data_IF_915517361117
#
_entry.id   IF_915517361117
#
_cell.length_a   1.000
_cell.length_b   1.000
_cell.length_c   1.000
_cell.angle_alpha   90.00
_cell.angle_beta   90.00
_cell.angle_gamma   90.00
#
_symmetry.space_group_name_H-M   'P 1'
#
loop_
_entity.id
_entity.type
_entity.pdbx_description
1 polymer ?
#
# COMPACT_ATOMS: atom_id res chain seq x y z
N UNK A 1 -6.59 -15.48 -13.70
CA UNK A 1 -6.33 -15.22 -12.65
C UNK A 1 -5.69 -16.02 -12.16
N UNK A 2 -4.32 -15.74 -11.22
CA UNK A 2 -3.41 -16.58 -10.60
C UNK A 2 -4.46 -17.28 -9.60
N UNK A 3 -4.21 -18.65 -9.49
CA UNK A 3 -4.96 -19.24 -8.30
C UNK A 3 -4.51 -18.55 -6.97
N UNK A 4 -5.60 -18.39 -6.04
CA UNK A 4 -5.53 -17.97 -4.68
C UNK A 4 -4.54 -18.91 -3.92
N UNK A 5 -3.48 -17.76 -3.76
CA UNK A 5 -2.66 -18.27 -2.12
C UNK A 5 -2.75 -18.75 -1.14
N UNK A 6 -2.94 -20.22 -0.34
CA UNK A 6 -3.48 -20.21 1.03
C UNK A 6 -2.63 -19.52 1.72
N UNK A 7 -2.60 -18.83 2.25
CA UNK A 7 -1.59 -18.24 3.60
C UNK A 7 -2.17 -18.99 4.89
N UNK A 8 -1.93 -19.38 5.62
CA UNK A 8 -2.21 -19.68 6.89
C UNK A 8 -2.05 -17.95 7.83
N UNK A 9 -3.15 -17.40 8.65
CA UNK A 9 -3.30 -16.26 8.55
C UNK A 9 -4.13 -15.93 10.28
N UNK A 10 -3.19 -15.84 11.13
CA UNK A 10 -4.29 -15.75 12.52
C UNK A 10 -5.04 -14.38 12.04
N UNK A 11 -6.11 -14.54 12.16
CA UNK A 11 -6.96 -13.28 12.41
C UNK A 11 -6.76 -11.73 13.03
N UNK A 12 -6.70 -10.82 12.71
CA UNK A 12 -6.19 -9.61 13.44
C UNK A 12 -6.60 -9.54 14.86
N UNK A 13 -8.30 -9.56 15.23
CA UNK A 13 -8.53 -9.67 16.46
C UNK A 13 -7.78 -10.61 17.66
N UNK A 14 -7.53 -11.55 16.55
CA UNK A 14 -6.25 -12.59 17.84
C UNK A 14 -5.17 -12.26 18.22
N UNK A 15 -4.42 -10.96 17.68
CA UNK A 15 -3.28 -10.74 17.78
C UNK A 15 -2.98 -10.15 19.48
N UNK A 16 -4.32 -9.36 19.91
CA UNK A 16 -4.33 -8.82 21.32
C UNK A 16 -4.24 -7.44 21.35
N UNK A 17 -3.82 -6.78 20.55
CA UNK A 17 -2.95 -5.37 20.09
C UNK A 17 -4.11 -4.40 20.30
N UNK A 18 -5.58 -4.63 18.85
CA UNK A 18 -6.35 -3.80 18.69
C UNK A 18 -7.09 -4.08 19.21
N UNK A 19 -8.22 -3.04 19.67
CA UNK A 19 -9.65 -3.55 20.10
C UNK A 19 -10.27 -2.93 18.75
N UNK A 20 -10.83 -4.20 18.63
CA UNK A 20 -11.85 -4.04 17.23
C UNK A 20 -13.54 -4.23 17.80
N UNK A 21 -14.52 -3.29 17.13
CA UNK A 21 -14.55 -2.30 16.43
C UNK A 21 -14.61 -1.15 17.06
N UNK A 22 -13.91 0.07 16.67
CA UNK A 22 -14.03 0.52 14.87
C UNK A 22 -12.90 0.38 14.45
N UNK A 23 -12.71 0.10 13.07
CA UNK A 23 -11.92 0.37 12.52
C UNK A 23 -11.61 2.32 11.79
N UNK A 24 -10.34 2.18 11.58
CA UNK A 24 -8.78 1.35 11.33
C UNK A 24 -8.72 1.24 12.89
N UNK A 25 -7.78 0.06 12.80
CA UNK A 25 -6.86 -0.43 13.59
C UNK A 25 -5.05 0.93 13.38
N UNK A 26 -5.06 1.08 14.38
CA UNK A 26 -4.06 2.64 14.19
C UNK A 26 -2.62 1.90 14.62
N UNK A 27 -1.51 2.30 13.95
CA UNK A 27 0.14 2.21 14.60
C UNK A 27 0.14 3.70 13.90
N UNK A 28 0.36 4.25 15.12
CA UNK A 28 1.31 5.48 15.41
C UNK A 28 2.64 5.66 16.05
N UNK A 29 3.26 6.75 15.62
CA UNK A 29 4.41 7.31 16.10
C UNK A 29 5.58 7.74 15.19
N UNK A 30 6.78 8.13 15.77
CA UNK A 30 7.36 8.87 15.21
C UNK A 30 8.28 8.14 13.36
N UNK A 31 8.22 8.64 12.89
CA UNK A 31 9.49 8.16 11.76
C UNK A 31 10.81 7.38 12.43
N UNK A 32 11.59 7.95 12.98
CA UNK A 32 12.73 7.66 13.81
C UNK A 32 12.95 7.75 15.87
N UNK A 33 13.22 7.02 16.28
CA UNK A 33 13.69 7.10 17.47
C UNK A 33 14.52 8.52 17.35
N UNK A 34 14.77 9.45 18.18
CA UNK A 34 15.94 10.19 18.11
C UNK A 34 16.56 10.92 19.30
N UNK A 35 15.55 11.02 20.48
CA UNK A 35 15.64 10.95 21.24
C UNK A 35 14.88 10.47 22.68
N UNK A 36 15.12 9.91 24.06
CA UNK A 36 14.39 9.44 24.71
C UNK A 36 12.89 10.56 25.06
N UNK A 37 13.29 11.94 25.21
CA UNK A 37 12.44 12.71 25.48
C UNK A 37 11.09 12.54 23.92
N UNK A 38 12.05 12.97 22.82
CA UNK A 38 10.73 12.96 21.73
C UNK A 38 10.54 11.68 21.74
N UNK A 39 10.86 10.14 22.38
CA UNK A 39 9.86 9.25 22.22
C UNK A 39 8.68 8.89 23.08
N UNK A 40 8.85 9.68 24.47
CA UNK A 40 7.89 9.21 25.64
C UNK A 40 6.89 10.70 25.33
N UNK A 41 7.34 11.92 25.06
CA UNK A 41 5.89 13.00 24.20
C UNK A 41 5.24 12.95 23.40
N UNK A 42 5.94 11.98 22.64
CA UNK A 42 5.09 11.54 21.22
C UNK A 42 4.28 10.47 21.73
N UNK A 43 4.82 9.40 22.73
CA UNK A 43 3.77 8.41 22.99
C UNK A 43 3.31 8.99 24.25
N UNK A 44 3.11 9.78 25.15
CA UNK A 44 1.92 10.76 25.94
C UNK A 44 0.75 10.97 24.92
N UNK A 45 1.38 12.13 23.73
CA UNK A 45 0.62 12.44 23.29
C UNK A 45 -0.63 11.35 22.24
N UNK A 46 0.11 10.64 22.09
CA UNK A 46 -0.94 9.84 21.04
C UNK A 46 -1.81 9.01 21.91
N UNK A 47 -1.19 8.67 23.52
CA UNK A 47 -1.95 7.50 24.45
C UNK A 47 -3.02 8.78 24.27
N UNK A 48 -2.60 9.49 24.80
CA UNK A 48 -3.93 10.04 25.42
C UNK A 48 -5.57 10.62 24.54
N UNK A 49 -4.78 9.76 23.29
CA UNK A 49 -6.63 9.87 22.41
C UNK A 49 -6.60 8.60 22.12
N UNK A 50 -5.86 7.68 22.64
CA UNK A 50 -6.29 6.12 22.72
C UNK A 50 -5.58 5.22 21.65
N UNK A 51 -4.15 5.66 21.29
CA UNK A 51 -3.35 5.13 20.21
C UNK A 51 -3.04 3.85 21.56
N UNK A 52 -3.18 2.38 20.65
CA UNK A 52 -2.58 1.41 21.79
C UNK A 52 -1.02 0.78 21.23
N UNK A 53 -0.86 0.77 19.46
CA UNK A 53 0.35 0.80 19.57
C UNK A 53 1.48 1.70 18.98
N UNK A 54 2.26 2.27 19.59
CA UNK A 54 3.15 2.51 19.18
C UNK A 54 4.46 2.34 18.38
N UNK A 55 4.81 3.07 17.31
CA UNK A 55 5.56 2.96 16.29
C UNK A 55 7.13 3.68 16.50
N UNK A 56 8.09 3.16 16.51
CA UNK A 56 9.25 4.18 16.26
C UNK A 56 10.28 3.17 15.07
N UNK A 57 11.03 3.98 14.09
CA UNK A 57 12.26 3.51 13.54
C UNK A 57 13.46 3.45 14.67
N UNK A 58 14.23 2.48 14.42
CA UNK A 58 15.43 2.46 15.78
C UNK A 58 16.66 2.19 14.41
N UNK A 59 16.17 1.85 14.11
CA UNK A 59 17.42 1.32 12.09
C UNK A 59 17.06 1.74 11.00
N UNK A 60 17.85 2.68 10.57
CA UNK A 60 17.28 3.40 9.19
C UNK A 60 17.99 3.19 7.75
N UNK A 61 17.77 1.85 7.30
CA UNK A 61 18.50 2.00 6.43
C UNK A 61 18.37 3.02 5.20
N UNK A 62 19.26 4.04 4.61
CA UNK A 62 19.75 5.10 4.21
C UNK A 62 20.17 5.04 2.84
N UNK A 63 19.78 6.01 1.90
CA UNK A 63 19.94 5.70 0.21
C UNK A 63 21.68 6.05 0.37
N UNK A 64 21.74 7.68 0.86
CA UNK A 64 23.18 7.96 1.05
C UNK A 64 23.64 7.76 2.17
N UNK A 65 24.67 7.72 2.81
CA UNK A 65 25.56 7.61 3.64
C UNK A 65 25.71 8.84 4.05
N UNK A 66 25.65 8.91 5.64
CA UNK A 66 26.09 10.69 5.95
C UNK A 66 24.75 11.38 6.51
N UNK A 67 23.79 10.46 6.20
CA UNK A 67 22.30 10.71 6.76
C UNK A 67 21.96 10.20 8.45
N UNK A 68 20.80 10.36 9.06
CA UNK A 68 20.84 9.91 10.20
C UNK A 68 20.41 8.53 10.19
N UNK A 69 20.64 7.96 11.12
CA UNK A 69 21.09 5.87 10.31
C UNK A 69 19.73 5.36 11.49
N UNK A 70 19.81 5.98 12.35
CA UNK A 70 18.94 5.46 13.88
C UNK A 70 19.67 5.24 14.94
N UNK A 71 19.39 5.53 16.17
CA UNK A 71 20.32 5.33 17.03
C UNK A 71 20.57 4.13 17.68
N UNK A 72 20.21 3.13 17.31
CA UNK A 72 20.55 1.57 17.62
C UNK A 72 19.69 1.15 18.91
N UNK A 73 20.45 0.43 19.44
CA UNK A 73 19.63 -0.60 20.76
C UNK A 73 19.76 0.45 22.21
N UNK A 74 19.94 1.90 21.93
CA UNK A 74 19.36 2.81 22.90
C UNK A 74 18.19 2.70 22.93
N UNK A 75 17.63 3.01 21.48
CA UNK A 75 15.82 3.46 21.33
C UNK A 75 15.15 2.63 21.71
N UNK A 76 15.70 0.84 21.50
CA UNK A 76 14.55 -0.07 22.32
C UNK A 76 13.87 0.12 23.82
N UNK A 77 15.81 0.97 24.57
CA UNK A 77 15.19 1.27 25.75
C UNK A 77 14.01 2.15 25.80
N UNK A 78 13.72 3.34 25.65
CA UNK A 78 12.85 4.07 25.17
C UNK A 78 11.50 3.74 24.60
N UNK A 79 11.45 2.89 23.78
CA UNK A 79 10.39 2.20 23.80
C UNK A 79 10.01 1.42 24.50
N UNK A 80 10.52 0.36 25.12
CA UNK A 80 10.47 -0.39 26.37
C UNK A 80 9.89 0.25 27.65
N UNK A 81 10.61 2.03 27.98
CA UNK A 81 9.70 3.14 28.78
C UNK A 81 8.46 3.22 28.25
N UNK A 82 8.11 3.34 26.91
CA UNK A 82 6.52 3.70 26.56
C UNK A 82 5.80 2.39 26.75
N UNK A 83 6.21 1.35 26.83
CA UNK A 83 5.20 0.06 27.10
C UNK A 83 5.03 -0.16 28.17
N UNK A 84 6.07 0.16 29.15
CA UNK A 84 5.98 0.22 30.97
C UNK A 84 5.43 1.85 31.55
N UNK A 85 4.89 2.75 30.68
CA UNK A 85 4.62 3.66 31.44
C UNK A 85 2.99 3.78 31.25
N UNK A 86 3.17 3.87 29.64
CA UNK A 86 2.17 4.10 29.16
C UNK A 86 1.28 2.98 28.81
N UNK A 87 1.47 1.41 28.53
CA UNK A 87 0.91 0.40 28.24
C UNK A 87 0.39 0.21 26.60
N UNK A 88 1.37 0.62 26.20
CA UNK A 88 1.09 0.86 24.32
C UNK A 88 2.19 -0.56 24.17
N UNK A 89 2.00 -1.20 23.09
CA UNK A 89 2.27 -2.13 22.42
C UNK A 89 3.47 -1.43 21.75
N UNK A 90 4.77 -2.12 21.27
CA UNK A 90 5.98 -1.21 20.98
C UNK A 90 6.24 -1.84 19.62
N UNK A 91 6.08 -1.34 18.23
CA UNK A 91 6.88 -1.96 16.99
C UNK A 91 7.94 -1.14 16.15
N UNK A 92 8.62 -1.83 15.74
CA UNK A 92 10.16 -1.28 14.99
C UNK A 92 10.25 -1.94 13.61
N UNK A 93 10.99 -1.31 12.69
CA UNK A 93 11.79 -2.20 11.57
C UNK A 93 12.72 -2.93 11.76
N UNK A 94 12.76 -3.98 11.21
CA UNK A 94 13.66 -4.91 11.35
C UNK A 94 14.23 -5.35 9.83
N UNK A 95 15.65 -5.11 9.73
CA UNK A 95 16.38 -5.17 8.34
C UNK A 95 17.04 -6.37 8.82
N UNK A 96 17.07 -7.67 9.57
CA UNK A 96 18.45 -8.38 9.25
C UNK A 96 18.10 -9.20 10.48
N UNK A 97 18.41 -10.05 10.98
CA UNK A 97 18.78 -11.46 12.25
C UNK A 97 18.71 -10.71 13.53
N UNK A 98 19.90 -9.44 13.45
CA UNK A 98 20.47 -9.14 14.43
C UNK A 98 19.59 -7.97 15.15
N UNK A 99 18.86 -7.32 14.07
CA UNK A 99 17.49 -6.55 14.70
C UNK A 99 16.25 -7.44 15.52
N UNK A 100 16.40 -8.92 15.30
CA UNK A 100 15.23 -9.89 15.79
C UNK A 100 15.60 -10.30 17.00
N UNK A 101 16.87 -9.53 17.13
CA UNK A 101 17.48 -10.53 18.71
C UNK A 101 17.50 -9.46 19.41
N UNK A 102 17.66 -8.01 18.99
CA UNK A 102 17.84 -7.18 20.10
C UNK A 102 16.24 -6.64 20.43
N UNK A 103 15.16 -6.68 19.15
CA UNK A 103 13.36 -6.57 19.33
C UNK A 103 13.44 -7.58 20.48
N UNK A 104 13.21 -9.00 20.33
CA UNK A 104 13.24 -9.72 21.54
C UNK A 104 13.59 -9.44 22.85
N UNK A 105 14.75 -9.00 22.98
CA UNK A 105 15.89 -9.02 23.96
C UNK A 105 14.86 -7.63 25.07
N UNK A 106 14.21 -6.98 24.20
CA UNK A 106 13.69 -5.97 24.85
C UNK A 106 12.40 -5.82 25.01
N UNK A 107 11.98 -6.85 24.61
CA UNK A 107 10.36 -7.33 24.41
C UNK A 107 9.30 -6.28 23.52
N UNK A 108 10.14 -5.95 22.35
CA UNK A 108 8.91 -5.56 20.96
C UNK A 108 8.26 -6.09 21.18
N UNK A 109 6.96 -5.96 21.09
CA UNK A 109 5.60 -6.89 20.76
C UNK A 109 5.13 -6.66 19.02
N UNK A 110 5.87 -6.20 18.39
CA UNK A 110 5.44 -6.63 16.92
C UNK A 110 6.82 -5.68 15.83
N UNK A 111 7.06 -6.68 15.14
CA UNK A 111 8.06 -5.56 14.10
C UNK A 111 7.44 -5.85 13.08
N UNK A 112 8.35 -4.81 11.82
CA UNK A 112 8.03 -4.66 10.13
C UNK A 112 9.24 -4.74 9.30
N UNK A 113 8.93 -5.65 8.35
CA UNK A 113 9.59 -5.56 7.19
C UNK A 113 9.82 -4.21 6.64
N UNK A 114 10.73 -3.16 6.43
CA UNK A 114 10.82 -1.99 5.37
C UNK A 114 10.67 -2.71 3.73
N UNK A 115 10.27 -1.65 3.09
CA UNK A 115 10.24 -1.58 1.65
C UNK A 115 11.22 -2.14 0.99
N UNK A 116 12.67 -2.20 1.28
CA UNK A 116 14.15 -2.18 0.76
C UNK A 116 14.35 -3.88 1.31
N UNK A 117 14.13 -4.03 2.30
CA UNK A 117 14.21 -5.31 2.87
C UNK A 117 13.37 -6.85 2.42
N UNK A 118 11.86 -6.41 2.28
CA UNK A 118 11.17 -6.96 1.58
C UNK A 118 11.96 -7.60 -0.03
N UNK A 119 12.50 -6.25 -0.85
CA UNK A 119 12.87 -6.81 -1.94
C UNK A 119 14.07 -7.96 -2.00
N UNK A 120 14.41 -8.59 -0.95
CA UNK A 120 15.26 -9.06 -0.65
C UNK A 120 15.00 -10.31 -0.01
N UNK A 121 14.55 -11.51 -1.01
CA UNK A 121 14.48 -12.83 -0.38
C UNK A 121 15.33 -13.35 0.72
N UNK A 122 16.35 -13.23 0.54
CA UNK A 122 17.75 -13.93 1.50
C UNK A 122 17.02 -13.02 2.75
N UNK A 123 17.12 -11.83 2.64
CA UNK A 123 17.21 -11.00 4.08
C UNK A 123 15.94 -11.08 4.79
N UNK A 124 14.45 -11.52 3.86
CA UNK A 124 13.39 -11.95 4.59
C UNK A 124 13.23 -13.07 5.11
N UNK A 125 14.06 -14.60 4.41
CA UNK A 125 14.39 -15.62 4.80
C UNK A 125 15.05 -15.44 6.54
N UNK A 126 16.16 -15.01 6.40
CA UNK A 126 17.10 -15.06 7.37
C UNK A 126 16.12 -14.41 8.96
N UNK A 127 15.51 -13.06 8.56
CA UNK A 127 14.63 -12.72 9.39
C UNK A 127 13.41 -13.69 10.20
N UNK A 128 12.64 -14.24 9.00
CA UNK A 128 12.07 -15.51 9.06
C UNK A 128 12.21 -16.44 10.15
N UNK A 129 13.99 -17.30 9.91
CA UNK A 129 14.33 -18.30 10.73
C UNK A 129 14.39 -17.47 12.03
N UNK A 130 14.76 -16.11 12.35
CA UNK A 130 15.19 -15.57 13.60
C UNK A 130 13.84 -15.47 14.05
N UNK A 131 12.68 -15.24 13.70
CA UNK A 131 11.31 -15.29 14.34
C UNK A 131 10.62 -16.67 14.54
N UNK A 132 11.08 -17.42 13.95
CA UNK A 132 10.69 -19.08 14.24
C UNK A 132 10.27 -19.09 15.96
N UNK A 133 9.35 -20.11 16.10
CA UNK A 133 9.18 -20.46 17.40
C UNK A 133 8.81 -19.07 18.28
N UNK A 134 8.61 -18.33 17.76
CA UNK A 134 8.39 -16.65 18.38
C UNK A 134 6.33 -16.56 18.04
N UNK A 135 5.56 -15.84 19.04
CA UNK A 135 4.41 -15.43 18.74
C UNK A 135 4.15 -13.55 18.75
N UNK A 136 5.24 -13.40 17.91
CA UNK A 136 5.51 -11.70 17.78
C UNK A 136 4.94 -11.22 16.01
N UNK A 137 3.93 -10.87 16.21
CA UNK A 137 3.09 -10.17 15.16
C UNK A 137 4.33 -9.64 13.85
N UNK A 138 3.90 -9.77 12.30
CA UNK A 138 5.10 -9.37 11.69
C UNK A 138 4.16 -8.83 10.29
N UNK A 139 4.43 -7.22 10.48
CA UNK A 139 3.81 -6.87 9.53
C UNK A 139 5.16 -6.43 7.64
N UNK A 140 4.62 -6.65 6.90
CA UNK A 140 5.56 -6.16 5.53
C UNK A 140 5.04 -5.25 4.87
N UNK A 141 5.72 -4.45 4.46
CA UNK A 141 5.64 -3.28 3.97
C UNK A 141 5.86 -3.86 2.12
N UNK A 142 5.21 -3.39 1.54
CA UNK A 142 5.56 -3.60 -0.27
C UNK A 142 6.41 -3.44 -0.61
N UNK A 143 7.38 -4.36 -1.34
CA UNK A 143 8.71 -4.04 -2.28
C UNK A 143 8.61 -2.12 -2.79
N UNK A 144 9.98 -1.79 -3.06
CA UNK A 144 10.09 -0.07 -3.33
C UNK A 144 9.62 -0.42 -4.79
N UNK A 145 9.47 -1.07 -5.76
CA UNK A 145 9.20 -1.44 -7.28
C UNK A 145 7.57 -1.81 -6.67
N UNK A 146 6.60 -2.33 -8.43
CA UNK A 146 5.52 -2.99 -8.42
C UNK A 146 5.52 -4.18 -8.42
N UNK A 147 6.00 -5.06 -7.37
CA UNK A 147 6.25 -6.63 -7.76
C UNK A 147 5.48 -7.21 -6.63
N UNK A 148 4.62 -7.47 -6.97
CA UNK A 148 2.97 -7.80 -6.00
C UNK A 148 3.59 -9.61 -5.67
N UNK A 149 4.17 -10.29 -6.36
CA UNK A 149 4.71 -11.98 -6.09
C UNK A 149 5.71 -11.87 -5.52
N UNK A 150 6.82 -10.96 -5.60
CA UNK A 150 7.61 -10.64 -4.32
C UNK A 150 7.10 -10.42 -2.94
N UNK A 151 6.13 -9.67 -3.08
CA UNK A 151 5.23 -9.26 -1.65
C UNK A 151 4.69 -10.51 -0.94
N UNK A 152 4.13 -10.90 -2.20
CA UNK A 152 2.90 -12.39 -1.30
C UNK A 152 4.33 -13.32 -1.39
N UNK A 153 5.47 -13.58 -1.77
CA UNK A 153 6.59 -14.63 -1.58
C UNK A 153 7.16 -14.33 0.13
N UNK A 154 7.18 -12.84 -0.13
CA UNK A 154 7.89 -12.51 1.86
C UNK A 154 6.55 -12.90 2.75
N UNK A 155 5.26 -13.17 2.79
CA UNK A 155 4.84 -13.78 3.29
C UNK A 155 4.28 -15.32 3.36
N UNK A 156 5.09 -15.80 2.28
CA UNK A 156 5.20 -17.66 2.35
C UNK A 156 6.04 -17.70 2.91
N UNK A 157 7.19 -16.84 2.88
CA UNK A 157 8.59 -17.28 3.78
C UNK A 157 8.18 -17.06 5.11
N UNK A 158 7.43 -16.38 5.66
CA UNK A 158 6.83 -16.29 7.24
C UNK A 158 6.01 -17.88 7.39
N UNK A 159 5.40 -17.84 6.59
CA UNK A 159 4.59 -18.80 7.18
C UNK A 159 5.47 -20.68 6.67
N UNK A 160 6.09 -20.10 6.40
CA UNK A 160 6.93 -21.29 6.01
C UNK A 160 7.94 -21.72 7.52
N UNK A 161 8.18 -20.79 8.49
CA UNK A 161 8.99 -20.74 8.78
C UNK A 161 7.67 -20.66 10.15
N UNK A 162 6.53 -21.08 10.49
CA UNK A 162 5.08 -21.25 11.22
C UNK A 162 5.08 -19.51 12.09
N UNK A 163 5.18 -18.65 11.25
CA UNK A 163 4.96 -17.28 11.71
C UNK A 163 3.22 -17.10 10.86
N UNK A 164 2.28 -17.46 11.35
CA UNK A 164 0.99 -16.99 11.28
C UNK A 164 0.26 -15.23 11.50
N UNK A 165 0.89 -15.24 12.17
CA UNK A 165 0.19 -13.55 12.72
C UNK A 165 1.23 -12.24 11.81
N UNK A 166 0.95 -12.39 10.52
CA UNK A 166 1.09 -11.77 9.57
C UNK A 166 0.34 -10.71 9.06
N UNK A 167 0.85 -9.64 8.51
CA UNK A 167 -0.22 -8.61 7.91
C UNK A 167 0.68 -7.80 6.78
N UNK A 168 -0.12 -7.17 5.94
CA UNK A 168 0.43 -6.22 5.12
C UNK A 168 0.77 -4.65 5.00
N UNK A 169 2.11 -3.94 4.81
CA UNK A 169 1.59 -2.44 5.02
C UNK A 169 1.93 -1.93 3.45
N UNK A 170 0.71 -1.78 2.66
CA UNK A 170 0.86 -0.50 1.49
C UNK A 170 1.48 0.99 1.70
N UNK A 171 2.29 1.08 1.21
CA UNK A 171 2.91 2.45 1.48
C UNK A 171 3.41 2.69 0.24
N UNK A 172 2.82 2.79 -1.09
CA UNK A 172 3.05 3.11 -2.25
C UNK A 172 4.26 2.45 -2.88
N UNK A 173 4.80 2.76 -4.63
CA UNK A 173 5.78 2.27 -5.05
C UNK A 173 6.61 3.56 -5.42
N UNK A 174 7.58 3.30 -6.15
CA UNK A 174 8.63 4.18 -6.97
C UNK A 174 8.02 4.38 -8.10
N UNK A 175 7.85 5.76 -8.25
CA UNK A 175 7.74 6.02 -10.11
C UNK A 175 8.48 6.88 -10.41
N UNK A 176 8.80 7.14 -12.02
CA UNK A 176 9.54 7.82 -12.72
C UNK A 176 8.73 8.75 -13.27
N UNK A 177 7.59 8.79 -13.01
CA UNK A 177 6.35 9.60 -13.39
C UNK A 177 6.78 10.88 -12.51
N UNK A 178 5.96 12.44 -12.76
CA UNK A 178 6.28 13.67 -11.36
C UNK A 178 4.86 13.24 -11.15
N UNK A 179 4.20 13.34 -9.98
CA UNK A 179 3.43 12.64 -9.24
C UNK A 179 3.63 13.94 -8.28
N UNK A 180 2.14 13.57 -7.51
CA UNK A 180 1.99 14.85 -6.05
C UNK A 180 2.63 14.07 -5.25
N UNK A 181 1.98 13.63 -5.06
CA UNK A 181 3.14 11.95 -3.82
C UNK A 181 4.50 11.78 -4.00
N UNK A 182 4.98 11.58 -2.98
CA UNK A 182 6.26 10.62 -3.02
C UNK A 182 6.50 9.88 -3.57
N UNK A 183 5.39 8.64 -3.39
CA UNK A 183 5.63 7.03 -4.32
C UNK A 183 4.40 7.45 -4.63
N UNK A 184 3.46 6.63 -5.27
CA UNK A 184 2.54 6.13 -6.56
C UNK A 184 1.64 5.49 -5.87
N UNK A 185 0.60 5.78 -5.16
CA UNK A 185 -0.29 4.87 -4.15
C UNK A 185 -0.55 3.62 -4.65
N UNK A 186 -0.81 3.24 -6.24
CA UNK A 186 -0.81 2.08 -6.99
C UNK A 186 -1.90 1.03 -5.97
N UNK A 187 -3.13 1.25 -6.17
CA UNK A 187 -3.84 0.96 -4.83
C UNK A 187 -4.55 -0.60 -5.40
N UNK A 188 -4.27 -0.39 -6.91
CA UNK A 188 -4.91 -1.78 -7.54
C UNK A 188 -3.69 -3.18 -6.69
N UNK A 189 -2.80 -2.70 -6.70
CA UNK A 189 -1.77 -3.67 -5.99
C UNK A 189 -2.70 -3.93 -4.64
N UNK A 190 -2.90 -3.39 -3.96
CA UNK A 190 -3.51 -3.90 -2.63
C UNK A 190 -4.89 -4.48 -2.97
N UNK A 191 -5.46 -3.95 -3.75
CA UNK A 191 -6.84 -4.29 -4.41
C UNK A 191 -6.78 -6.38 -5.04
N UNK A 192 -5.54 -6.34 -5.59
CA UNK A 192 -4.91 -7.40 -6.22
C UNK A 192 -4.49 -8.08 -4.98
N UNK A 193 -3.41 -7.75 -4.05
CA UNK A 193 -3.05 -8.69 -2.81
C UNK A 193 -4.59 -9.18 -2.07
N UNK A 194 -5.64 -8.03 -1.55
CA UNK A 194 -6.62 -8.77 -0.88
C UNK A 194 -7.00 -9.68 -1.71
N UNK A 195 -7.69 -9.47 -2.97
CA UNK A 195 -8.05 -10.89 -3.90
C UNK A 195 -6.85 -11.83 -4.06
N UNK A 196 -6.00 -12.05 -4.08
CA UNK A 196 -5.32 -13.42 -3.99
C UNK A 196 -5.01 -13.99 -2.55
N UNK A 197 -5.41 -12.93 -1.33
CA UNK A 197 -4.56 -13.72 -0.09
C UNK A 197 -6.11 -12.50 0.82
N UNK A 198 -7.57 -13.19 0.82
CA UNK A 198 -8.57 -12.86 1.61
C UNK A 198 -8.46 -12.45 2.74
N UNK A 199 -7.36 -13.16 3.88
CA UNK A 199 -7.47 -13.59 5.08
C UNK A 199 -6.54 -12.54 5.77
N UNK A 200 -5.62 -11.52 4.79
CA UNK A 200 -4.40 -11.02 5.55
C UNK A 200 -4.75 -9.40 5.34
N UNK A 201 -4.30 -9.10 6.99
CA UNK A 201 -4.71 -8.01 6.81
C UNK A 201 -3.82 -6.91 6.55
N UNK A 202 -4.95 -5.47 6.05
CA UNK A 202 -3.63 -5.07 5.19
C UNK A 202 -3.87 -3.72 5.65
N UNK A 203 -2.37 -2.32 6.22
CA UNK A 203 -2.69 -1.60 6.28
C UNK A 203 -2.22 -0.82 5.38
N UNK A 204 -2.39 0.23 5.54
CA UNK A 204 -2.18 1.88 4.48
C UNK A 204 -1.08 2.44 5.30
N UNK A 205 0.08 2.84 4.33
CA UNK A 205 1.14 3.61 5.08
C UNK A 205 1.00 5.27 4.70
N UNK A 206 -0.18 6.12 5.00
CA UNK A 206 -0.34 7.24 3.68
C UNK A 206 1.32 8.43 4.43
N UNK A 207 1.58 7.85 5.09
CA UNK A 207 2.87 8.96 5.39
C UNK A 207 4.30 8.92 4.01
N UNK A 208 4.19 7.26 4.03
CA UNK A 208 5.42 7.11 3.09
C UNK A 208 4.19 7.59 1.81
N UNK A 209 3.58 7.14 1.36
CA UNK A 209 2.63 8.11 -0.29
C UNK A 209 3.00 9.06 -0.21
N UNK A 210 2.67 9.78 0.80
CA UNK A 210 2.12 11.29 0.59
C UNK A 210 3.70 12.34 0.93
N UNK A 211 4.54 11.69 1.08
CA UNK A 211 5.92 12.53 1.53
C UNK A 211 5.64 13.85 2.29
N UNK A 212 4.27 14.61 2.42
CA UNK A 212 3.71 15.81 2.83
C UNK A 212 2.62 15.35 3.68
N UNK A 213 2.59 16.52 4.81
CA UNK A 213 1.14 16.62 5.27
C UNK A 213 -0.46 16.37 4.74
N UNK A 214 -0.15 17.55 3.86
CA UNK A 214 -1.45 18.21 3.16
C UNK A 214 -2.17 16.71 2.66
N UNK A 215 -1.47 15.59 1.85
CA UNK A 215 -1.95 14.51 1.23
C UNK A 215 -2.66 13.53 2.21
N UNK A 216 -2.60 13.64 3.58
CA UNK A 216 -2.23 12.81 4.27
C UNK A 216 -4.25 12.43 4.71
N UNK A 217 -5.01 13.47 4.56
CA UNK A 217 -6.29 12.79 4.59
C UNK A 217 -7.20 12.14 3.50
N UNK A 218 -6.45 12.76 2.16
CA UNK A 218 -6.92 11.97 0.76
C UNK A 218 -6.73 10.34 1.30
N UNK A 219 -5.43 10.21 1.04
CA UNK A 219 -4.72 8.77 1.37
C UNK A 219 -5.17 7.76 2.39
N UNK A 220 -5.64 8.49 3.41
CA UNK A 220 -5.96 7.56 4.66
C UNK A 220 -7.52 7.29 4.57
N UNK A 221 -8.26 8.63 3.85
CA UNK A 221 -9.82 8.12 3.16
C UNK A 221 -9.78 6.79 2.04
N UNK A 222 -8.86 7.62 1.15
CA UNK A 222 -8.73 5.97 0.37
C UNK A 222 -8.87 4.36 0.74
N UNK A 223 -7.81 4.69 1.61
CA UNK A 223 -7.76 3.67 2.06
C UNK A 223 -9.11 2.81 3.21
N UNK A 224 -9.61 3.32 3.64
CA UNK A 224 -11.38 3.21 4.32
C UNK A 224 -11.94 3.07 3.41
N UNK A 225 -12.28 3.83 2.23
CA UNK A 225 -12.76 3.49 0.98
C UNK A 225 -13.05 2.51 0.78
N UNK A 226 -11.52 1.69 0.31
CA UNK A 226 -11.14 0.28 -0.16
C UNK A 226 -11.20 -0.86 0.89
N UNK A 227 -11.49 -0.71 2.13
CA UNK A 227 -11.42 -1.19 3.11
C UNK A 227 -10.44 -2.18 3.31
N UNK A 228 -9.57 -1.37 3.81
CA UNK A 228 -8.48 -1.65 4.48
C UNK A 228 -8.54 -1.57 6.05
N UNK A 229 -7.68 -2.44 6.39
CA UNK A 229 -7.98 -2.72 8.28
C UNK A 229 -7.48 -1.65 9.15
N UNK A 230 -6.62 -1.67 8.58
CA UNK A 230 -5.87 -0.24 9.54
C UNK A 230 -4.84 0.67 8.53
N UNK A 231 -4.12 1.43 9.54
CA UNK A 231 -3.38 3.07 9.22
C UNK A 231 -2.09 3.03 10.01
N UNK A 232 -1.34 2.93 9.51
CA UNK A 232 0.44 3.07 10.12
C UNK A 232 0.60 4.39 10.08
N UNK A 233 0.61 5.71 10.59
CA UNK A 233 0.96 6.82 10.35
C UNK A 233 1.92 7.47 11.29
N UNK A 234 2.73 8.64 10.49
CA UNK A 234 4.31 8.77 11.39
C UNK A 234 3.50 9.96 11.69
N UNK A 235 3.38 10.14 13.63
CA UNK A 235 3.99 11.37 14.50
C UNK A 235 5.12 11.80 15.03
N UNK A 236 4.90 13.01 15.30
CA UNK A 236 6.28 13.15 16.27
C UNK A 236 5.71 14.65 16.98
N UNK A 237 6.40 14.66 18.60
CA UNK A 237 5.80 15.83 19.40
C UNK A 237 6.22 16.86 18.88
N UNK A 238 7.32 17.18 17.66
CA UNK A 238 7.71 18.26 16.95
C UNK A 238 8.20 18.30 15.97
N UNK A 239 7.47 17.95 14.39
CA UNK A 239 8.27 17.54 13.20
C UNK A 239 9.01 18.72 12.79
N UNK A 240 8.92 20.12 13.44
CA UNK A 240 10.28 20.96 12.35
C UNK A 240 11.54 20.82 12.93
N UNK A 241 11.54 19.75 14.40
CA UNK A 241 12.96 19.28 14.53
C UNK A 241 12.83 18.03 14.46
N UNK A 242 12.41 17.14 13.56
CA UNK A 242 13.03 15.93 13.08
C UNK A 242 13.75 15.44 12.09
N UNK A 243 14.76 14.60 12.73
CA UNK A 243 15.61 14.25 12.09
C UNK A 243 16.05 13.10 10.24
N UNK A 244 14.64 12.81 11.12
CA UNK A 244 13.95 12.31 9.20
C UNK A 244 12.28 12.71 9.00
N UNK A 245 11.67 12.39 7.72
CA UNK A 245 11.35 12.98 6.77
C UNK A 245 10.04 13.56 7.97
N UNK A 246 10.81 14.01 8.17
CA UNK A 246 10.00 16.29 8.77
C UNK A 246 8.54 16.41 8.23
N UNK A 247 8.92 16.28 6.86
CA UNK A 247 7.40 17.30 6.06
C UNK A 247 6.34 16.37 6.46
N UNK A 248 6.85 15.32 6.40
CA UNK A 248 4.96 14.06 6.70
C UNK A 248 4.60 13.46 7.65
N UNK A 249 4.99 13.92 8.80
CA UNK A 249 4.83 13.21 10.40
C UNK A 249 3.49 14.77 10.71
N UNK A 250 2.94 14.17 11.17
CA UNK A 250 1.84 14.62 12.44
C UNK A 250 2.31 14.77 13.58
N UNK A 251 1.73 16.22 14.51
CA UNK A 251 2.04 16.27 15.49
C UNK A 251 0.30 15.36 16.38
N UNK A 252 0.27 14.74 17.40
CA UNK A 252 -0.57 13.72 17.99
C UNK A 252 -2.43 14.49 17.84
N UNK A 253 -2.11 15.42 18.54
CA UNK A 253 -3.53 16.25 17.75
C UNK A 253 -3.93 16.55 16.51
N UNK A 254 -2.93 16.77 15.58
CA UNK A 254 -3.37 16.79 13.75
C UNK A 254 -3.64 15.48 13.61
N UNK A 255 -3.02 14.37 13.86
CA UNK A 255 -3.50 12.67 13.82
C UNK A 255 -4.54 12.52 14.39
N UNK A 256 -5.07 13.24 15.86
CA UNK A 256 -6.57 12.60 16.31
C UNK A 256 -7.58 13.38 14.87
N UNK A 257 -6.95 14.91 14.59
CA UNK A 257 -8.47 15.12 14.12
C UNK A 257 -8.75 14.83 12.52
N UNK A 258 -6.99 14.20 12.06
CA UNK A 258 -7.38 13.43 10.97
C UNK A 258 -8.31 11.84 11.03
N UNK A 259 -7.94 11.63 12.12
CA UNK A 259 -8.46 9.94 12.38
C UNK A 259 -9.90 10.39 12.64
N UNK A 260 -10.68 11.08 13.11
CA UNK A 260 -11.56 11.86 13.57
C UNK A 260 -12.56 12.12 12.76
N UNK A 261 -11.91 13.01 11.58
CA UNK A 261 -12.41 13.15 9.78
C UNK A 261 -12.93 12.44 8.67
N UNK A 262 -12.37 10.82 9.17
CA UNK A 262 -12.34 9.63 8.39
C UNK A 262 -13.95 9.04 8.69
N UNK A 263 -14.31 8.71 7.26
CA UNK A 263 -15.09 8.13 7.30
C UNK A 263 -15.44 6.50 6.97
N UNK A 264 -15.69 5.82 8.04
CA UNK A 264 -15.38 4.34 7.68
C UNK A 264 -16.18 3.54 6.91
N UNK A 265 -16.06 2.91 6.14
CA UNK A 265 -17.45 2.17 5.48
C UNK A 265 -17.33 0.67 5.85
N UNK A 266 -18.53 -0.15 5.95
CA UNK A 266 -18.48 -1.52 5.98
C UNK A 266 -18.46 -2.00 5.17
N UNK A 267 -17.68 -3.40 4.53
CA UNK A 267 -17.49 -3.94 3.40
C UNK A 267 -19.09 -4.74 2.77
N UNK A 268 -20.10 -4.93 3.89
CA UNK A 268 -21.75 -5.09 3.64
C UNK A 268 -22.41 -4.38 4.31
N UNK A 269 -23.52 -4.02 3.40
CA UNK A 269 -24.90 -3.31 4.16
C UNK A 269 -25.26 -4.40 4.48
N UNK A 270 -26.92 -4.79 5.78
CA UNK A 270 -27.74 -5.63 5.96
C UNK A 270 -29.07 -5.07 5.13
N UNK A 271 -28.88 -3.75 4.62
CA UNK A 271 -29.81 -3.42 3.82
C UNK A 271 -30.20 -4.09 2.70
N UNK A 272 -31.45 -4.62 2.78
CA UNK A 272 -31.89 -5.39 1.30
C UNK A 272 -32.36 -4.74 0.17
N UNK A 273 -32.20 -3.54 0.14
CA UNK A 273 -33.11 -2.42 -0.95
C UNK A 273 -31.27 -2.07 -1.44
N UNK A 274 -30.30 -1.57 -0.23
CA UNK A 274 -29.17 -1.13 -1.23
C UNK A 274 -28.66 -2.83 -1.66
N UNK A 275 -28.41 -3.57 -1.02
CA UNK A 275 -27.60 -4.92 -2.13
C UNK A 275 -28.45 -5.50 -3.15
N UNK A 276 -29.78 -5.38 -3.32
CA UNK A 276 -30.49 -5.01 -4.77
C UNK A 276 -29.95 -4.15 -5.64
N UNK A 277 -29.82 -3.18 -5.38
CA UNK A 277 -29.77 -1.90 -6.28
C UNK A 277 -28.19 -1.93 -6.73
N UNK A 278 -27.43 -2.08 -5.41
CA UNK A 278 -26.04 -2.74 -5.92
C UNK A 278 -25.74 -3.46 -7.11
N UNK A 279 -26.75 -4.80 -6.89
CA UNK A 279 -26.57 -5.72 -7.93
C UNK A 279 -27.32 -5.47 -8.98
N UNK A 280 -28.22 -4.76 -9.04
CA UNK A 280 -28.43 -4.30 -10.27
C UNK A 280 -27.51 -3.78 -11.26
N UNK A 281 -27.09 -2.56 -10.47
CA UNK A 281 -25.91 -1.50 -11.42
C UNK A 281 -25.01 -2.83 -11.56
N UNK A 282 -24.56 -3.00 -10.49
CA UNK A 282 -23.44 -4.31 -11.16
C UNK A 282 -23.67 -4.91 -12.47
N UNK A 283 -24.89 -5.51 -12.61
CA UNK A 283 -25.26 -6.35 -13.93
C UNK A 283 -25.33 -5.58 -14.98
N UNK A 284 -25.57 -4.09 -14.76
CA UNK A 284 -25.98 -2.78 -15.75
C UNK A 284 -24.07 -3.04 -16.33
N UNK A 285 -23.05 -2.91 -15.30
CA UNK A 285 -21.53 -2.73 -15.88
C UNK A 285 -21.25 -3.75 -16.65
N UNK A 286 -21.78 -5.23 -15.82
CA UNK A 286 -21.38 -6.20 -16.60
C UNK A 286 -21.66 -6.51 -18.33
N UNK A 287 -23.00 -5.95 -18.43
CA UNK A 287 -23.96 -5.65 -19.92
C UNK A 287 -22.70 -5.08 -20.38
N UNK A 288 -22.35 -3.71 -20.05
CA UNK A 288 -21.73 -2.42 -20.69
C UNK A 288 -19.91 -3.14 -21.11
N UNK A 289 -19.54 -4.26 -20.10
CA UNK A 289 -18.10 -4.36 -20.66
C UNK A 289 -18.05 -5.41 -21.27
N UNK A 290 -18.98 -6.47 -21.54
CA UNK A 290 -19.20 -7.83 -22.28
C UNK A 290 -19.40 -6.69 -23.95
N UNK A 291 -20.11 -5.69 -24.05
CA UNK A 291 -20.27 -4.96 -25.25
C UNK A 291 -18.75 -4.36 -25.81
N UNK A 292 -17.99 -3.62 -24.25
CA UNK A 292 -16.45 -3.58 -24.81
C UNK A 292 -15.41 -4.56 -24.91
N UNK A 293 -15.89 -5.55 -24.84
CA UNK A 293 -14.98 -6.58 -25.17
C UNK A 293 -15.39 -7.19 -26.53
N UNK A 294 -16.34 -7.19 -26.93
CA UNK A 294 -17.29 -7.74 -28.43
C UNK A 294 -16.38 -6.18 -29.08
N UNK A 295 -16.45 -5.17 -29.17
CA UNK A 295 -16.63 -3.84 -30.06
C UNK A 295 -14.82 -3.86 -30.16
N UNK A 296 -14.25 -4.41 -29.21
CA UNK A 296 -12.57 -4.35 -29.65
C UNK A 296 -12.47 -5.43 -29.96
N UNK A 297 -12.70 -6.52 -29.98
CA UNK A 297 -12.56 -7.87 -30.73
C UNK A 297 -12.75 -7.64 -32.48
N UNK A 298 -13.75 -7.29 -32.03
CA UNK A 298 -14.58 -6.34 -33.76
C UNK A 298 -13.62 -5.71 -34.47
N UNK A 299 -13.23 -4.47 -33.75
CA UNK A 299 -12.02 -3.44 -33.86
C UNK A 299 -10.56 -4.62 -34.69
N UNK A 300 -10.15 -5.76 -33.54
CA UNK A 300 -8.73 -6.04 -33.85
C UNK A 300 -9.12 -7.42 -35.15
N UNK A 301 -10.31 -7.53 -35.72
CA UNK A 301 -10.54 -8.24 -36.66
C UNK A 301 -10.58 -7.07 -37.94
N UNK A 302 -10.64 -6.09 -37.84
CA UNK A 302 -10.82 -4.64 -38.87
C UNK A 302 -8.96 -4.52 -38.61
N UNK A 303 -8.43 -4.40 -37.92
CA UNK A 303 -7.25 -4.03 -38.01
C UNK A 303 -6.40 -5.15 -38.74
N UNK A 304 -6.55 -6.28 -38.28
CA UNK A 304 -5.99 -7.41 -38.98
C UNK A 304 -6.47 -7.24 -40.88
N UNK A 305 -7.26 -7.36 -41.02
CA UNK A 305 -7.93 -7.12 -42.53
C UNK A 305 -7.16 -5.79 -43.15
N UNK A 306 -6.97 -4.38 -42.19
CA UNK A 306 -6.24 -3.57 -42.79
C UNK A 306 -4.50 -3.78 -43.06
N UNK A 307 -4.04 -4.73 -42.20
CA UNK A 307 -2.76 -5.13 -42.37
C UNK A 307 -2.17 -5.80 -43.88
N UNK A 308 -3.52 -6.74 -43.86
CA UNK A 308 -3.32 -7.77 -45.37
C UNK A 308 -3.66 -6.95 -46.17
N UNK A 309 -4.43 -5.76 -46.61
CA UNK A 309 -4.47 -4.95 -47.52
C UNK A 309 -3.18 -4.01 -47.78
N UNK A 310 -2.62 -3.66 -46.69
CA UNK A 310 -1.17 -2.73 -46.48
C UNK A 310 -0.14 -3.62 -47.12
N UNK A 311 0.20 -4.77 -46.77
CA UNK A 311 0.89 -6.03 -47.23
C UNK A 311 0.75 -5.95 -48.57
N UNK A 312 -0.48 -6.02 -49.19
CA UNK A 312 -0.41 -6.44 -50.47
C UNK A 312 -0.11 -5.20 -50.93
N UNK A 313 -0.28 -4.18 -50.69
CA UNK A 313 0.13 -3.28 -51.37
C UNK A 313 1.40 -2.40 -51.12
N UNK A 314 2.41 -2.97 -50.21
CA UNK A 314 3.47 -2.77 -49.81
C UNK A 314 3.58 -1.76 -48.95
N UNK A 315 2.55 -1.19 -48.26
CA UNK A 315 1.77 0.31 -47.43
C UNK A 315 2.73 -0.08 -46.07
N UNK A 316 3.30 0.36 -45.50
CA UNK A 316 3.67 0.47 -44.21
C UNK A 316 2.71 0.38 -43.15
N UNK A 317 2.97 -0.30 -41.96
CA UNK A 317 1.67 -0.60 -41.10
C UNK A 317 1.54 0.68 -40.16
N UNK A 318 3.08 1.49 -39.88
CA UNK A 318 2.97 2.53 -39.02
C UNK A 318 1.95 3.95 -40.02
N UNK A 319 1.56 4.33 -39.42
CA UNK A 319 0.72 5.75 -40.41
C UNK A 319 0.85 7.02 -39.54
N UNK A 320 1.70 7.78 -38.92
CA UNK A 320 1.77 8.29 -38.01
C UNK A 320 0.23 9.59 -37.43
N UNK A 321 0.04 10.23 -38.74
CA UNK A 321 -0.69 11.07 -39.25
C UNK A 321 -2.35 10.53 -39.04
N UNK A 322 -2.51 9.16 -39.29
CA UNK A 322 -3.74 8.54 -39.11
C UNK A 322 -4.35 7.77 -37.81
N UNK A 323 -3.00 7.88 -36.73
CA UNK A 323 -3.01 7.86 -35.56
C UNK A 323 -3.19 9.25 -34.60
N UNK A 324 -2.77 10.62 -34.95
CA UNK A 324 -3.32 11.65 -34.24
C UNK A 324 -4.88 12.00 -34.55
N UNK A 325 -5.24 11.59 -35.78
CA UNK A 325 -6.49 11.84 -36.36
C UNK A 325 -7.56 10.84 -35.46
N UNK A 326 -7.34 9.56 -34.82
CA UNK A 326 -8.05 9.00 -33.96
C UNK A 326 -7.90 9.27 -32.75
N UNK A 327 -6.74 9.56 -32.32
CA UNK A 327 -6.72 10.13 -30.57
C UNK A 327 -7.56 11.36 -30.99
N UNK A 328 -7.23 12.39 -31.43
CA UNK A 328 -7.82 13.89 -31.35
C UNK A 328 -9.39 13.67 -31.11
N UNK A 329 -10.30 12.66 -31.89
CA UNK A 329 -11.39 11.99 -32.17
C UNK A 329 -11.85 11.36 -30.92
N UNK A 330 -10.80 10.58 -30.19
CA UNK A 330 -11.35 10.15 -29.02
C UNK A 330 -11.21 11.30 -27.78
N UNK A 331 -10.30 12.08 -27.75
CA UNK A 331 -10.14 13.01 -26.75
C UNK A 331 -11.27 13.93 -26.73
N UNK A 332 -12.12 14.28 -27.94
CA UNK A 332 -13.12 15.03 -28.64
C UNK A 332 -14.42 14.33 -27.89
N UNK A 333 -14.41 13.28 -28.23
CA UNK A 333 -15.73 12.32 -27.51
C UNK A 333 -15.82 12.19 -26.40
N UNK A 334 -14.48 12.15 -25.55
CA UNK A 334 -14.09 11.73 -24.08
C UNK A 334 -14.97 13.45 -23.59
N UNK A 335 -14.87 14.34 -23.95
CA UNK A 335 -15.39 15.68 -23.67
C UNK A 335 -16.79 15.73 -23.93
N UNK A 336 -17.28 15.36 -24.93
CA UNK A 336 -18.91 15.49 -24.88
C UNK A 336 -19.44 14.25 -24.04
N UNK A 337 -19.00 13.08 -23.46
CA UNK A 337 -19.55 12.80 -22.27
C UNK A 337 -19.26 12.66 -21.12
N UNK A 338 -18.04 13.50 -20.62
CA UNK A 338 -17.97 13.89 -19.25
C UNK A 338 -16.54 12.86 -18.80
N UNK A 339 -15.81 12.81 -19.78
CA UNK A 339 -15.04 11.15 -19.73
C UNK A 339 -13.22 11.91 -19.74
N UNK A 340 -12.65 11.90 -18.36
CA UNK A 340 -11.39 12.32 -18.27
C UNK A 340 -10.67 11.88 -19.53
N UNK A 341 -10.16 12.87 -20.39
CA UNK A 341 -8.76 12.97 -21.14
C UNK A 341 -7.71 12.18 -21.15
N UNK A 342 -7.15 12.57 -20.32
CA UNK A 342 -6.01 10.96 -19.84
C UNK A 342 -6.49 10.09 -19.77
N UNK A 343 -7.28 9.57 -19.00
CA UNK A 343 -7.89 8.39 -19.21
C UNK A 343 -8.14 7.75 -20.50
N UNK A 344 -8.76 8.59 -21.28
CA UNK A 344 -9.35 7.96 -22.95
C UNK A 344 -7.85 7.56 -23.65
N UNK A 345 -6.73 8.72 -23.35
CA UNK A 345 -5.67 8.45 -24.40
C UNK A 345 -5.18 7.31 -23.58
N UNK A 346 -5.02 7.16 -22.37
CA UNK A 346 -3.92 5.50 -21.74
C UNK A 346 -4.71 4.53 -22.52
N UNK A 347 -5.86 4.50 -22.70
CA UNK A 347 -6.96 3.44 -23.12
C UNK A 347 -6.75 3.77 -24.77
N UNK A 348 -6.90 4.20 -25.52
CA UNK A 348 -6.53 4.68 -26.72
C UNK A 348 -5.01 4.47 -27.57
N UNK A 349 -4.41 4.24 -26.70
CA UNK A 349 -2.82 4.12 -26.61
C UNK A 349 -2.71 2.82 -26.57
N UNK A 350 -3.41 1.98 -25.58
CA UNK A 350 -3.11 0.28 -25.23
C UNK A 350 -4.03 -0.50 -26.35
N UNK A 351 -5.03 0.29 -26.94
CA UNK A 351 -5.93 0.06 -28.67
C UNK A 351 -5.11 0.02 -30.20
N UNK A 352 -4.06 1.48 -29.55
CA UNK A 352 -3.62 1.41 -30.65
C UNK A 352 -2.37 -0.11 -30.84
N UNK A 353 -2.03 0.11 -29.73
CA UNK A 353 -0.32 -1.20 -29.56
C UNK A 353 -0.72 -2.20 -29.83
N UNK A 354 -2.52 -2.74 -29.50
CA UNK A 354 -2.62 -4.57 -30.25
C UNK A 354 -3.31 -4.13 -31.36
N UNK A 355 -3.91 -3.07 -31.82
CA UNK A 355 -3.78 -2.56 -33.23
C UNK A 355 -2.76 -2.66 -34.68
N UNK A 356 -1.59 -2.14 -34.19
CA UNK A 356 -0.62 -2.42 -34.85
C UNK A 356 -0.12 -4.33 -34.95
N UNK A 357 0.33 -4.82 -33.15
CA UNK A 357 0.62 -5.91 -33.18
C UNK A 357 -0.16 -7.16 -34.32
N UNK A 358 -1.75 -7.01 -34.19
CA UNK A 358 -2.80 -7.39 -35.32
C UNK A 358 -2.55 -7.26 -36.74
N UNK A 359 -1.82 -6.09 -37.07
CA UNK A 359 -1.38 -5.80 -38.44
C UNK A 359 -0.52 -6.46 -38.99
N UNK A 360 0.62 -6.88 -37.77
CA UNK A 360 2.32 -7.62 -38.21
C UNK A 360 1.94 -8.60 -38.34
N UNK A 361 1.04 -9.64 -37.81
CA UNK A 361 0.86 -10.99 -37.85
C UNK A 361 0.03 -11.27 -39.25
#
# INVERSE_FOLDING_TARGET
MSAARQLTVTPLNDWGFFRLPPRPCVIAGPCSAESEEQVMTTAEGLKAFGINVFRAGIWKPRTHPGSFEGVGAPGLKWMQKVKKEYGMRICTEVAGEKHVFECLKYGVDMVWLGARTTANPFLVQEIAEALRDTDIPVLVKNPVNPDLDLWIGAFERLNREGITKIGAIHRGVSTTEKIKYRNAPEWDMAVELRARCPELPIFADPSHMAGKREYLQELSQRAMDLGLDGLMVESHCDPSCALSDAAQQLVPPDLQALLESLVVRDASSADEKFRDELSRLRAQIDVIDENLVFDLATRMKVSRKIGEVKKQHSVAIIQAGRWDEVLEKAVASARQYGLDEEFVKTVYNAIHEASVAEQNG
#
